data_IF_120846525513
#
_entry.id   IF_120846525513
#
_cell.length_a   1.000
_cell.length_b   1.000
_cell.length_c   1.000
_cell.angle_alpha   90.00
_cell.angle_beta   90.00
_cell.angle_gamma   90.00
#
_symmetry.space_group_name_H-M   'P 1'
#
loop_
_entity.id
_entity.type
_entity.pdbx_description
1 polymer ?
#
# COMPACT_ATOMS: atom_id res chain seq x y z
N UNK A 1 0.29 2.18 13.90
CA UNK A 1 1.41 1.38 13.08
C UNK A 1 2.56 1.10 14.01
N UNK A 2 3.66 0.37 14.38
CA UNK A 2 4.42 0.72 14.96
C UNK A 2 5.99 0.92 13.37
N UNK A 3 6.69 0.79 13.89
CA UNK A 3 8.07 0.63 12.72
C UNK A 3 8.16 -0.73 11.88
N UNK A 4 7.63 -1.34 12.84
CA UNK A 4 7.95 -3.36 12.31
C UNK A 4 6.67 -3.38 11.17
N UNK A 5 5.55 -2.82 11.46
CA UNK A 5 4.22 -3.63 10.49
C UNK A 5 4.60 -1.92 9.70
N UNK A 6 5.20 -1.11 9.51
CA UNK A 6 4.92 -0.39 8.74
C UNK A 6 5.84 -1.30 7.22
N UNK A 7 7.26 -1.15 7.73
CA UNK A 7 8.28 -2.31 7.21
C UNK A 7 7.50 -3.21 6.18
N UNK A 8 6.53 -3.91 7.31
CA UNK A 8 6.43 -5.36 6.36
C UNK A 8 4.78 -4.94 5.75
N UNK A 9 4.40 -3.75 5.38
CA UNK A 9 3.38 -3.51 4.95
C UNK A 9 4.09 -2.72 3.22
N UNK A 10 5.30 -2.45 3.54
CA UNK A 10 5.95 -1.62 2.57
C UNK A 10 6.71 -3.16 1.65
N UNK A 11 7.07 -4.11 2.13
CA UNK A 11 7.66 -5.33 1.58
C UNK A 11 6.42 -5.65 0.76
N UNK A 12 5.14 -5.40 1.61
CA UNK A 12 4.27 -6.91 1.00
C UNK A 12 3.23 -5.94 0.08
N UNK A 13 3.61 -4.75 -0.51
CA UNK A 13 3.00 -3.35 -1.18
C UNK A 13 4.07 -3.72 -2.24
N UNK A 14 5.34 -3.75 -2.40
CA UNK A 14 6.28 -4.06 -2.83
C UNK A 14 5.85 -5.46 -4.00
N UNK A 15 5.55 -6.62 -3.23
CA UNK A 15 5.63 -7.90 -3.77
C UNK A 15 4.26 -7.63 -4.50
N UNK A 16 3.77 -7.04 -3.86
CA UNK A 16 2.14 -7.24 -5.06
C UNK A 16 2.51 -6.44 -6.35
N UNK A 17 3.06 -5.24 -6.08
CA UNK A 17 3.71 -4.50 -7.73
C UNK A 17 4.16 -5.63 -8.23
N UNK A 18 5.30 -6.30 -7.97
CA UNK A 18 5.71 -7.23 -9.27
C UNK A 18 4.81 -8.30 -9.83
N UNK A 19 3.52 -8.79 -8.49
CA UNK A 19 2.94 -9.89 -8.87
C UNK A 19 2.28 -8.78 -10.31
N UNK A 20 1.51 -7.74 -10.19
CA UNK A 20 0.76 -7.03 -11.31
C UNK A 20 1.47 -6.93 -12.69
N UNK A 21 2.54 -6.65 -11.76
CA UNK A 21 3.72 -5.75 -13.47
C UNK A 21 4.43 -6.74 -14.19
N UNK A 22 4.82 -8.08 -13.36
CA UNK A 22 5.37 -9.10 -13.81
C UNK A 22 4.63 -10.19 -14.48
N UNK A 23 3.63 -10.16 -13.96
CA UNK A 23 2.36 -11.96 -14.23
C UNK A 23 1.95 -11.33 -15.41
N UNK A 24 2.46 -11.66 -16.97
CA UNK A 24 1.11 -11.23 -17.71
C UNK A 24 0.03 -12.10 -17.47
N UNK A 25 0.10 -13.55 -17.12
CA UNK A 25 -1.05 -14.13 -17.36
C UNK A 25 -2.59 -14.16 -15.99
N UNK A 26 -2.54 -12.73 -15.20
CA UNK A 26 -3.30 -12.99 -14.49
C UNK A 26 -4.67 -12.37 -15.37
N UNK A 27 -5.75 -12.87 -14.88
CA UNK A 27 -7.04 -12.22 -15.38
C UNK A 27 -7.22 -11.17 -14.91
N UNK A 28 -8.27 -10.55 -15.38
CA UNK A 28 -8.66 -8.93 -14.87
C UNK A 28 -9.33 -9.42 -13.85
N UNK A 29 -10.13 -10.10 -13.30
CA UNK A 29 -10.46 -10.55 -12.20
C UNK A 29 -9.38 -10.47 -10.67
N UNK A 30 -8.26 -11.16 -11.94
CA UNK A 30 -6.98 -11.56 -10.81
C UNK A 30 -6.56 -9.87 -10.02
N UNK A 31 -6.44 -9.33 -11.31
CA UNK A 31 -6.00 -7.87 -11.27
C UNK A 31 -7.04 -6.93 -10.11
N UNK A 32 -8.21 -7.35 -9.99
CA UNK A 32 -9.10 -6.18 -9.53
C UNK A 32 -8.95 -6.81 -8.17
N UNK A 33 -8.82 -8.02 -7.96
CA UNK A 33 -8.21 -8.71 -6.32
C UNK A 33 -7.10 -7.86 -6.22
N UNK A 34 -6.28 -8.10 -6.49
CA UNK A 34 -4.38 -7.25 -6.12
C UNK A 34 -4.41 -5.86 -5.70
N UNK A 35 -5.78 -5.06 -7.12
CA UNK A 35 -5.57 -3.80 -6.81
C UNK A 35 -6.51 -3.68 -5.33
N UNK A 36 -7.52 -4.24 -4.95
CA UNK A 36 -8.00 -4.16 -3.84
C UNK A 36 -7.51 -4.56 -2.88
N UNK A 37 -6.32 -5.78 -2.52
CA UNK A 37 -5.48 -5.56 -1.38
C UNK A 37 -4.59 -4.53 -1.44
N UNK A 38 -4.20 -3.91 -2.74
CA UNK A 38 -3.08 -2.90 -2.75
C UNK A 38 -3.74 -1.47 -1.78
N UNK A 39 -4.79 -1.46 -2.49
CA UNK A 39 -5.86 0.03 -1.61
C UNK A 39 -6.07 -0.47 -0.66
N UNK A 40 -6.24 -1.71 0.17
CA UNK A 40 -6.47 -1.91 1.60
C UNK A 40 -4.74 -2.22 2.36
N UNK A 41 -3.97 -2.54 1.82
CA UNK A 41 -2.91 -1.99 2.29
C UNK A 41 -2.27 -0.63 2.48
N UNK A 42 -2.16 -0.27 1.54
CA UNK A 42 -1.59 1.16 1.70
C UNK A 42 -2.94 2.35 1.94
N UNK A 43 -4.18 1.65 2.44
CA UNK A 43 -4.95 2.95 3.24
C UNK A 43 -4.78 3.20 4.52
N UNK A 44 -3.88 2.61 5.82
CA UNK A 44 -3.48 2.83 6.99
C UNK A 44 -1.76 3.68 6.85
N UNK A 45 -1.29 3.34 5.69
CA UNK A 45 -0.01 4.39 4.98
C UNK A 45 -0.55 6.39 5.50
N UNK A 46 -1.20 5.95 4.25
CA UNK A 46 -1.99 7.18 4.30
C UNK A 46 -2.76 7.88 4.63
N UNK A 47 -3.37 7.33 5.68
CA UNK A 47 -4.01 8.01 7.51
C UNK A 47 -3.00 8.58 8.11
N UNK A 48 -1.54 7.72 8.30
CA UNK A 48 -0.39 8.32 8.96
C UNK A 48 0.57 9.66 8.06
N UNK A 49 0.44 9.97 7.40
CA UNK A 49 0.98 10.61 5.92
C UNK A 49 -0.20 11.66 6.43
N UNK A 50 -1.23 11.84 6.26
CA UNK A 50 -1.82 13.09 6.60
C UNK A 50 -2.10 13.48 8.22
N UNK A 51 -1.89 12.93 8.94
CA UNK A 51 -2.23 13.19 10.35
C UNK A 51 -0.02 13.58 10.82
N UNK A 52 0.33 13.14 10.22
CA UNK A 52 2.16 13.83 10.22
C UNK A 52 2.07 15.43 9.76
N UNK A 53 1.03 15.56 8.59
CA UNK A 53 0.62 16.98 8.14
C UNK A 53 -0.23 17.43 8.45
N UNK A 54 -0.90 17.59 9.03
CA UNK A 54 -1.72 18.08 9.77
C UNK A 54 -0.89 18.93 10.90
N UNK A 55 -0.41 17.86 11.88
CA UNK A 55 0.05 18.64 13.17
C UNK A 55 1.74 19.42 12.87
N UNK A 56 1.59 19.68 11.96
CA UNK A 56 2.83 20.72 11.28
C UNK A 56 1.93 22.34 11.07
N UNK A 57 1.38 23.36 12.17
CA UNK A 57 0.96 23.93 12.50
C UNK A 57 1.63 25.46 11.88
N UNK A 58 3.07 25.48 11.19
CA UNK A 58 4.10 26.34 11.07
C UNK A 58 4.12 26.48 9.95
N UNK A 59 3.20 27.30 8.68
CA UNK A 59 3.97 28.09 7.69
C UNK A 59 2.72 29.12 7.62
#
# INVERSE_FOLDING_TARGET
MNELEKIKTIERVELLSRIITEHIHLQENDKDIIMFWFRDLLEPLKKQMTTKHLNNPNN
#
